data_IF_677186940173
#
_entry.id   IF_677186940173
#
_cell.length_a   1.000
_cell.length_b   1.000
_cell.length_c   1.000
_cell.angle_alpha   90.00
_cell.angle_beta   90.00
_cell.angle_gamma   90.00
#
_symmetry.space_group_name_H-M   'P 1'
#
loop_
_entity.id
_entity.type
_entity.pdbx_description
1 polymer ?
#
# COMPACT_ATOMS: atom_id res chain seq x y z
N UNK A 1 -47.41 -80.89 -16.30
CA UNK A 1 -46.48 -81.23 -15.63
C UNK A 1 -45.33 -80.12 -15.57
N UNK A 2 -45.21 -79.92 -14.58
CA UNK A 2 -44.16 -78.65 -14.65
C UNK A 2 -42.82 -78.47 -15.18
N UNK A 3 -42.32 -77.50 -15.82
CA UNK A 3 -40.76 -77.19 -15.09
C UNK A 3 -40.31 -76.35 -16.47
N UNK A 4 -40.49 -74.91 -16.45
CA UNK A 4 -39.30 -74.03 -15.99
C UNK A 4 -38.01 -73.31 -16.85
N UNK A 5 -37.80 -72.74 -17.30
CA UNK A 5 -36.98 -71.84 -17.29
C UNK A 5 -36.86 -70.66 -18.21
N UNK A 6 -37.34 -69.50 -18.43
CA UNK A 6 -37.01 -68.41 -18.49
C UNK A 6 -35.55 -67.70 -18.06
N UNK A 7 -35.31 -66.40 -18.74
CA UNK A 7 -34.50 -65.80 -18.06
C UNK A 7 -33.03 -66.57 -18.21
N UNK A 8 -32.22 -66.02 -18.85
CA UNK A 8 -30.78 -65.70 -18.89
C UNK A 8 -30.18 -64.86 -20.17
N UNK A 9 -30.85 -63.55 -20.63
CA UNK A 9 -30.13 -62.65 -21.37
C UNK A 9 -30.78 -61.74 -21.33
N UNK A 10 -30.57 -61.10 -20.01
CA UNK A 10 -30.66 -59.44 -19.81
C UNK A 10 -30.11 -59.04 -18.32
N UNK A 11 -28.45 -59.33 -18.31
CA UNK A 11 -27.59 -58.85 -17.26
C UNK A 11 -26.33 -58.63 -17.91
N UNK A 12 -25.90 -58.13 -18.99
CA UNK A 12 -24.88 -57.01 -19.19
C UNK A 12 -24.93 -55.86 -19.62
N UNK A 13 -26.17 -54.49 -19.29
CA UNK A 13 -26.44 -53.41 -19.25
C UNK A 13 -26.31 -53.04 -17.67
N UNK A 14 -26.07 -52.95 -17.03
CA UNK A 14 -26.04 -52.25 -16.21
C UNK A 14 -24.79 -51.85 -15.01
N UNK A 15 -23.48 -52.07 -15.76
CA UNK A 15 -22.31 -51.35 -14.67
C UNK A 15 -21.91 -50.53 -15.56
N UNK A 16 -21.88 -49.45 -16.41
CA UNK A 16 -21.08 -48.34 -16.51
C UNK A 16 -21.60 -47.14 -16.15
N UNK A 17 -22.71 -46.92 -14.85
CA UNK A 17 -23.57 -45.78 -15.00
C UNK A 17 -23.35 -45.78 -13.18
N UNK A 18 -22.54 -45.60 -12.60
CA UNK A 18 -22.04 -45.34 -11.29
C UNK A 18 -20.87 -44.95 -10.96
N UNK A 19 -20.09 -44.08 -11.78
CA UNK A 19 -18.97 -43.36 -11.32
C UNK A 19 -18.88 -41.94 -12.02
N UNK A 20 -20.88 -41.49 -11.86
CA UNK A 20 -20.16 -40.00 -12.00
C UNK A 20 -20.45 -39.49 -10.53
N UNK A 21 -19.38 -39.55 -9.58
CA UNK A 21 -19.18 -39.22 -8.30
C UNK A 21 -19.70 -37.99 -8.56
N UNK A 22 -20.63 -37.36 -7.53
CA UNK A 22 -21.17 -35.81 -7.13
C UNK A 22 -20.08 -35.62 -6.23
N UNK A 23 -19.18 -34.54 -7.35
CA UNK A 23 -18.18 -33.52 -6.48
C UNK A 23 -19.33 -33.03 -5.58
N UNK A 24 -18.50 -33.09 -4.65
CA UNK A 24 -19.50 -32.63 -3.10
C UNK A 24 -18.64 -30.88 -3.15
N UNK A 25 -19.24 -29.89 -3.62
CA UNK A 25 -18.73 -28.63 -3.50
C UNK A 25 -19.24 -28.03 -2.42
N UNK A 26 -17.96 -28.62 -1.23
CA UNK A 26 -18.38 -28.22 0.24
C UNK A 26 -18.57 -26.39 -0.17
N UNK A 27 -19.64 -25.59 0.27
CA UNK A 27 -19.37 -24.55 0.50
C UNK A 27 -18.31 -24.26 1.44
N UNK A 28 -17.40 -23.49 0.63
CA UNK A 28 -16.04 -22.78 1.19
C UNK A 28 -16.89 -21.50 2.31
N UNK A 29 -17.18 -21.89 3.36
CA UNK A 29 -17.17 -20.64 4.47
C UNK A 29 -16.78 -19.47 4.39
N UNK A 30 -16.85 -18.51 3.80
CA UNK A 30 -16.48 -16.67 3.85
C UNK A 30 -16.39 -16.63 5.19
N UNK A 31 -15.49 -16.83 5.39
CA UNK A 31 -14.46 -16.00 7.54
C UNK A 31 -14.88 -14.67 6.67
N UNK A 32 -15.75 -14.31 7.12
CA UNK A 32 -15.86 -12.55 7.21
C UNK A 32 -15.01 -12.16 8.18
N UNK A 33 -13.61 -11.96 7.85
CA UNK A 33 -12.51 -11.49 8.70
C UNK A 33 -13.51 -10.25 8.74
N UNK A 34 -13.34 -9.69 9.73
CA UNK A 34 -13.69 -7.72 9.69
C UNK A 34 -12.37 -7.28 9.26
N UNK A 35 -12.56 -6.00 8.29
CA UNK A 35 -11.61 -5.63 7.63
C UNK A 35 -10.32 -4.40 8.94
N UNK A 36 -9.39 -5.14 8.78
CA UNK A 36 -8.22 -4.34 9.49
C UNK A 36 -8.58 -2.60 9.97
N UNK A 37 -8.25 -1.89 10.58
CA UNK A 37 -8.14 -1.06 10.72
C UNK A 37 -7.12 -0.17 10.48
N UNK A 38 -6.92 0.86 9.97
CA UNK A 38 -6.01 1.62 9.66
C UNK A 38 -5.10 1.68 10.97
N UNK A 39 -5.38 1.78 12.14
CA UNK A 39 -4.78 1.98 13.49
C UNK A 39 -4.37 0.43 13.73
N UNK A 40 -4.79 -0.26 13.11
CA UNK A 40 -4.78 -2.12 13.89
C UNK A 40 -3.53 -2.05 12.52
N UNK A 41 -3.69 -1.64 11.61
CA UNK A 41 -2.07 -2.25 10.55
C UNK A 41 -0.87 -1.23 10.89
N UNK A 42 -1.33 -0.03 11.64
CA UNK A 42 -0.01 1.41 12.18
C UNK A 42 0.33 -0.12 13.03
N UNK A 43 0.24 -0.44 14.06
CA UNK A 43 0.28 -1.30 14.54
C UNK A 43 1.10 -2.87 14.77
N UNK A 44 0.02 -3.03 13.76
CA UNK A 44 0.95 -4.01 12.82
C UNK A 44 2.63 -4.64 12.27
N UNK A 45 2.56 -3.21 11.93
CA UNK A 45 4.05 -2.56 11.13
C UNK A 45 4.82 -2.58 11.90
N UNK A 46 4.04 -1.58 13.15
CA UNK A 46 5.41 -1.37 14.50
C UNK A 46 6.15 -2.81 14.78
N UNK A 47 5.03 -3.75 15.22
CA UNK A 47 5.42 -5.01 15.42
C UNK A 47 6.62 -5.52 14.30
N UNK A 48 6.14 -5.44 13.34
CA UNK A 48 6.98 -6.09 12.26
C UNK A 48 8.54 -5.27 12.22
N UNK A 49 8.94 -3.93 12.15
CA UNK A 49 9.24 -3.38 12.36
C UNK A 49 10.58 -3.73 13.95
N UNK A 50 10.05 -3.73 14.48
CA UNK A 50 10.65 -4.28 15.83
C UNK A 50 11.12 -5.47 15.54
N UNK A 51 10.42 -6.50 15.11
CA UNK A 51 10.93 -7.82 14.73
C UNK A 51 11.95 -8.28 14.20
N UNK A 52 11.64 -7.59 12.86
CA UNK A 52 12.72 -7.80 11.68
C UNK A 52 13.44 -6.73 11.31
N UNK A 53 14.31 -5.63 12.73
CA UNK A 53 14.61 -4.69 12.82
C UNK A 53 15.31 -3.44 11.73
N UNK A 54 13.66 -3.30 11.03
CA UNK A 54 13.32 -2.58 10.05
C UNK A 54 13.67 -1.04 10.70
N UNK A 55 14.74 -0.51 10.60
CA UNK A 55 14.95 0.74 10.74
C UNK A 55 14.89 2.25 9.41
N UNK A 56 14.82 2.13 8.32
CA UNK A 56 15.10 2.71 7.30
C UNK A 56 14.22 3.41 6.89
N UNK A 57 13.30 4.88 7.24
CA UNK A 57 12.65 5.70 6.31
C UNK A 57 12.81 5.67 5.21
N UNK A 58 11.31 5.71 4.53
CA UNK A 58 11.37 5.91 2.90
C UNK A 58 11.92 6.80 2.09
N UNK A 59 11.70 7.64 2.15
CA UNK A 59 11.94 9.16 1.33
C UNK A 59 13.28 9.80 1.38
N UNK A 60 14.07 9.77 2.41
CA UNK A 60 15.07 10.30 2.78
C UNK A 60 16.17 8.71 3.32
N UNK A 61 15.70 7.85 3.63
CA UNK A 61 16.60 6.84 3.63
C UNK A 61 18.03 6.75 4.77
N UNK A 62 17.14 7.48 5.76
CA UNK A 62 17.38 7.71 7.44
C UNK A 62 16.99 6.65 8.28
N UNK A 63 18.05 6.61 8.72
CA UNK A 63 17.20 5.39 10.11
C UNK A 63 16.67 6.13 11.52
N UNK A 64 15.98 5.44 11.65
CA UNK A 64 15.03 5.50 12.75
C UNK A 64 14.61 4.80 14.02
N UNK A 65 14.31 4.54 15.13
CA UNK A 65 14.34 3.73 16.10
C UNK A 65 12.67 2.93 16.11
N UNK A 66 12.89 1.79 15.67
CA UNK A 66 11.56 1.28 15.43
C UNK A 66 10.30 1.47 16.46
N UNK A 67 11.02 1.38 17.70
CA UNK A 67 10.09 0.88 19.34
C UNK A 67 9.21 2.28 19.49
N UNK A 68 9.84 3.54 19.33
CA UNK A 68 9.77 4.74 19.52
C UNK A 68 9.31 5.56 18.48
N UNK A 69 9.65 5.42 17.57
CA UNK A 69 9.64 5.98 16.02
C UNK A 69 10.07 7.18 15.64
N UNK A 70 10.81 7.64 16.22
CA UNK A 70 11.82 8.85 16.74
C UNK A 70 13.19 8.42 15.55
N UNK A 71 13.35 9.70 14.46
CA UNK A 71 14.59 9.78 13.58
C UNK A 71 15.87 9.86 14.69
N UNK A 72 16.60 8.72 14.25
CA UNK A 72 17.76 8.96 14.75
C UNK A 72 19.00 10.39 14.31
N UNK A 73 19.46 10.99 14.99
CA UNK A 73 20.59 12.07 14.33
C UNK A 73 21.21 11.86 12.99
N UNK A 74 21.27 12.63 12.30
CA UNK A 74 21.67 12.87 10.94
C UNK A 74 21.99 13.89 10.86
N UNK A 75 22.81 14.16 9.89
CA UNK A 75 23.46 15.41 8.61
C UNK A 75 22.99 15.44 7.10
N UNK A 76 21.54 14.33 6.91
CA UNK A 76 21.19 14.35 5.62
C UNK A 76 19.64 14.74 5.65
N UNK A 77 19.03 14.87 6.57
CA UNK A 77 17.62 15.63 6.76
C UNK A 77 18.02 17.02 7.58
N UNK A 78 17.51 17.73 6.78
CA UNK A 78 17.14 19.21 7.42
C UNK A 78 15.42 19.58 7.38
N UNK A 79 14.93 20.13 8.68
CA UNK A 79 13.80 20.88 8.39
C UNK A 79 13.80 21.71 7.63
N UNK A 80 12.51 21.74 6.53
CA UNK A 80 11.71 22.41 5.84
C UNK A 80 11.40 24.08 7.31
N UNK A 81 10.72 23.14 8.10
CA UNK A 81 10.10 23.79 9.04
C UNK A 81 10.48 22.88 10.30
N UNK A 82 11.80 23.91 11.29
CA UNK A 82 12.22 24.07 12.34
C UNK A 82 11.11 24.07 13.50
N UNK A 83 10.34 25.00 13.01
CA UNK A 83 9.21 25.37 13.77
C UNK A 83 7.44 25.62 13.20
N UNK A 84 6.95 25.61 13.83
CA UNK A 84 5.64 25.29 13.70
C UNK A 84 5.08 27.31 13.84
N UNK A 85 3.84 27.41 13.05
CA UNK A 85 3.38 28.68 13.18
C UNK A 85 3.04 29.59 14.25
N UNK A 86 3.05 28.95 15.40
CA UNK A 86 2.81 28.59 16.75
C UNK A 86 4.57 28.98 17.54
N UNK A 87 5.01 28.98 16.68
CA UNK A 87 7.08 29.34 17.58
C UNK A 87 6.97 28.21 18.25
N UNK A 88 6.58 27.19 18.33
CA UNK A 88 6.69 25.54 19.14
C UNK A 88 7.36 24.24 17.99
N UNK A 89 9.01 23.87 18.61
CA UNK A 89 9.27 22.96 17.68
C UNK A 89 8.26 21.74 17.20
N UNK A 90 8.43 21.50 15.90
CA UNK A 90 7.99 20.73 14.43
C UNK A 90 7.86 19.17 15.21
N UNK A 91 7.15 18.80 15.73
CA UNK A 91 7.32 17.20 16.09
C UNK A 91 7.79 16.36 15.16
N UNK A 92 6.51 16.72 14.08
CA UNK A 92 6.58 15.69 13.18
C UNK A 92 7.92 15.79 12.01
N UNK A 93 8.94 16.72 11.74
CA UNK A 93 9.66 16.84 11.63
C UNK A 93 11.17 16.02 12.24
N UNK A 94 10.88 15.21 13.62
CA UNK A 94 11.29 14.09 14.67
C UNK A 94 10.84 13.18 14.61
N UNK A 95 9.60 12.61 13.86
CA UNK A 95 8.97 11.44 13.78
C UNK A 95 8.87 10.67 12.05
N UNK A 96 8.50 9.75 13.05
CA UNK A 96 7.83 8.87 11.42
C UNK A 96 6.33 8.57 11.68
N UNK A 97 5.51 8.90 10.42
CA UNK A 97 4.77 8.51 10.60
C UNK A 97 4.50 7.75 9.38
N UNK A 98 3.43 6.90 9.07
CA UNK A 98 2.82 6.10 8.14
C UNK A 98 2.32 6.57 7.26
N UNK A 99 3.24 6.47 6.01
CA UNK A 99 2.38 7.14 4.56
C UNK A 99 1.84 6.30 4.13
N UNK A 100 0.58 7.00 3.19
CA UNK A 100 -0.08 6.00 2.12
C UNK A 100 0.39 6.47 0.65
N UNK A 101 1.34 5.47 0.02
CA UNK A 101 1.66 5.67 -0.94
C UNK A 101 0.89 6.19 -2.12
N UNK A 102 -0.02 5.42 -2.39
CA UNK A 102 -1.44 6.24 -2.85
C UNK A 102 -2.17 6.63 -2.03
N UNK A 103 -2.44 7.66 -2.00
CA UNK A 103 -2.66 8.56 -1.00
C UNK A 103 -4.15 8.03 -0.61
N UNK A 104 -4.87 8.53 0.90
CA UNK A 104 -6.70 7.72 1.01
C UNK A 104 -7.57 8.59 0.18
N UNK A 105 -7.11 10.23 0.27
CA UNK A 105 -7.90 10.84 -1.04
C UNK A 105 -7.67 10.28 -2.48
N UNK A 106 -6.75 10.10 -3.46
CA UNK A 106 -6.73 9.00 -4.79
C UNK A 106 -7.80 7.80 -4.37
N UNK A 107 -7.77 6.76 -3.42
CA UNK A 107 -8.34 5.58 -2.99
C UNK A 107 -9.60 6.17 -3.42
N UNK A 108 -10.01 6.68 -2.00
CA UNK A 108 -11.06 7.57 -1.41
C UNK A 108 -12.49 8.41 -2.12
N UNK A 109 -11.47 9.47 -2.88
CA UNK A 109 -12.48 10.17 -3.44
C UNK A 109 -13.68 10.21 -3.82
N UNK A 110 -13.92 9.02 -5.06
CA UNK A 110 -15.15 8.84 -5.77
C UNK A 110 -16.36 8.18 -4.99
N UNK A 111 -15.88 7.22 -3.96
CA UNK A 111 -16.53 6.60 -3.31
C UNK A 111 -18.02 7.33 -2.32
N UNK A 112 -19.03 7.19 -2.26
CA UNK A 112 -20.06 7.66 -1.65
C UNK A 112 -20.25 8.13 -0.36
N UNK A 113 -19.36 7.48 0.56
CA UNK A 113 -18.97 8.05 1.51
C UNK A 113 -18.45 9.36 1.44
N UNK A 114 -16.92 8.97 1.02
CA UNK A 114 -16.23 10.64 0.75
C UNK A 114 -17.13 11.77 0.53
N UNK A 115 -17.98 11.62 -0.70
CA UNK A 115 -18.50 12.59 -1.24
C UNK A 115 -19.77 13.07 -0.30
N UNK A 116 -20.28 12.24 1.17
CA UNK A 116 -20.99 12.31 2.38
C UNK A 116 -20.10 12.83 3.11
N UNK A 117 -18.49 13.63 3.17
CA UNK A 117 -18.42 14.22 4.03
C UNK A 117 -16.56 13.90 4.29
N UNK A 118 -15.70 14.06 3.36
CA UNK A 118 -14.33 13.27 3.55
C UNK A 118 -14.19 11.48 3.65
N UNK A 119 -13.07 11.47 3.95
CA UNK A 119 -12.27 10.92 4.97
C UNK A 119 -12.89 10.46 6.54
N UNK A 120 -13.45 11.09 7.27
CA UNK A 120 -14.15 10.66 8.38
C UNK A 120 -15.56 10.09 8.24
N UNK A 121 -16.20 10.43 7.39
CA UNK A 121 -17.47 9.34 7.34
C UNK A 121 -17.11 8.20 6.23
N UNK A 122 -15.71 7.86 5.61
CA UNK A 122 -15.83 6.28 5.33
C UNK A 122 -14.58 5.40 6.72
N UNK A 123 -14.91 5.80 7.28
CA UNK A 123 -14.41 5.24 8.47
C UNK A 123 -15.43 3.66 8.89
N UNK A 124 -16.30 4.01 8.14
CA UNK A 124 -17.88 2.78 8.14
C UNK A 124 -17.58 2.15 7.43
N UNK A 125 -17.13 2.39 5.78
CA UNK A 125 -16.96 1.88 4.48
C UNK A 125 -16.29 0.76 4.64
N UNK A 126 -16.67 -0.44 4.35
CA UNK A 126 -15.77 -1.82 4.00
C UNK A 126 -14.92 -1.84 3.15
N UNK A 127 -15.25 -0.91 2.47
CA UNK A 127 -14.20 -0.93 0.80
C UNK A 127 -13.23 -0.11 1.17
N UNK A 128 -13.14 1.15 1.64
CA UNK A 128 -12.43 2.13 2.45
C UNK A 128 -11.56 1.77 3.12
N UNK A 129 -12.34 0.85 4.38
CA UNK A 129 -11.15 0.72 5.19
C UNK A 129 -10.29 -0.59 4.85
N UNK A 130 -10.85 -1.33 3.83
CA UNK A 130 -9.72 -2.43 3.09
C UNK A 130 -8.11 -1.56 2.67
N UNK A 131 -8.62 -0.38 1.52
CA UNK A 131 -8.02 -0.33 1.09
C UNK A 131 -6.76 0.93 2.29
N UNK A 132 -7.47 1.49 3.41
CA UNK A 132 -6.86 2.55 4.16
C UNK A 132 -5.58 1.45 4.72
N UNK A 133 -6.24 0.58 5.14
CA UNK A 133 -5.78 -0.70 6.43
C UNK A 133 -4.71 -1.93 5.58
N UNK A 134 -4.59 -1.37 3.84
CA UNK A 134 -3.53 -2.38 3.25
C UNK A 134 -2.03 -1.76 3.51
N UNK A 135 -1.54 -3.04 4.13
CA UNK A 135 0.36 -2.87 4.73
C UNK A 135 0.88 -2.95 3.55
N UNK A 136 0.56 -3.04 2.09
CA UNK A 136 1.57 -2.82 1.39
C UNK A 136 1.07 -1.26 0.54
N UNK A 137 0.48 -0.80 0.73
CA UNK A 137 0.49 1.12 0.41
C UNK A 137 1.02 1.91 1.59
N UNK A 138 1.85 1.23 3.15
CA UNK A 138 2.15 1.47 4.00
C UNK A 138 3.52 1.61 4.13
N UNK A 139 4.47 3.04 4.04
CA UNK A 139 5.80 3.07 4.36
C UNK A 139 6.39 4.14 5.37
N UNK A 140 7.08 3.64 6.74
CA UNK A 140 7.51 4.61 7.67
C UNK A 140 7.94 6.05 6.70
N UNK A 141 7.60 7.16 7.00
CA UNK A 141 8.06 8.35 6.43
C UNK A 141 8.36 9.10 7.55
N UNK A 142 9.45 10.14 6.96
CA UNK A 142 9.29 11.68 7.99
C UNK A 142 7.81 12.60 8.15
N UNK A 143 7.78 12.66 9.52
CA UNK A 143 6.21 13.16 9.52
C UNK A 143 6.07 14.58 8.77
N UNK A 144 6.97 15.70 8.55
CA UNK A 144 7.07 16.57 8.04
C UNK A 144 6.71 16.61 6.70
N UNK A 145 7.98 15.08 5.51
CA UNK A 145 7.38 15.72 4.36
C UNK A 145 5.97 14.55 3.94
N UNK A 146 5.57 13.63 4.96
CA UNK A 146 4.19 13.15 4.80
C UNK A 146 3.00 14.30 4.96
N UNK A 147 3.43 15.51 5.67
CA UNK A 147 2.58 16.14 5.38
C UNK A 147 2.49 17.36 4.56
N UNK A 148 3.90 17.65 4.37
CA UNK A 148 3.67 18.32 2.92
C UNK A 148 3.73 17.57 1.25
N UNK A 149 3.94 16.25 0.97
CA UNK A 149 3.29 15.97 0.12
C UNK A 149 1.88 15.49 0.32
N UNK A 150 1.24 15.38 0.84
CA UNK A 150 -0.16 15.79 1.26
C UNK A 150 -1.11 14.84 0.26
N UNK A 151 -2.04 14.80 -0.38
CA UNK A 151 -2.36 14.00 -1.71
C UNK A 151 -1.58 14.28 -3.07
N UNK A 152 -0.80 14.96 -3.22
CA UNK A 152 0.10 15.59 -3.90
C UNK A 152 0.56 13.98 -5.06
N UNK A 153 0.48 14.72 -6.94
CA UNK A 153 0.86 13.55 -7.44
C UNK A 153 2.30 13.49 -7.51
N UNK A 154 2.65 12.45 -7.79
CA UNK A 154 3.87 11.91 -8.31
C UNK A 154 4.64 12.38 -9.49
N UNK A 155 5.39 13.22 -9.32
CA UNK A 155 6.12 13.90 -10.81
C UNK A 155 7.47 13.03 -11.03
N UNK A 156 7.99 13.31 -12.52
CA UNK A 156 9.14 12.84 -12.99
C UNK A 156 10.38 14.59 -12.41
N UNK A 157 11.64 14.66 -12.15
CA UNK A 157 12.80 15.36 -12.34
C UNK A 157 12.97 15.55 -13.36
N UNK A 158 13.23 17.20 -13.59
CA UNK A 158 13.56 17.45 -14.70
C UNK A 158 14.67 18.03 -14.65
N UNK A 159 15.36 19.00 -15.62
CA UNK A 159 16.63 19.52 -15.37
C UNK A 159 16.19 20.75 -14.71
N UNK A 160 14.82 21.96 -14.40
CA UNK A 160 14.57 22.88 -13.66
C UNK A 160 13.76 22.38 -12.28
N UNK A 161 13.42 21.40 -11.76
CA UNK A 161 13.08 20.60 -10.55
C UNK A 161 14.26 20.49 -10.28
N UNK A 162 15.02 19.66 -10.59
CA UNK A 162 16.15 19.16 -10.04
C UNK A 162 17.02 20.20 -9.37
N UNK A 163 17.23 21.48 -10.41
CA UNK A 163 17.26 22.65 -9.13
C UNK A 163 16.76 23.11 -7.87
N UNK A 164 15.69 22.86 -7.55
CA UNK A 164 14.62 22.78 -6.00
C UNK A 164 14.89 21.72 -5.64
N UNK A 165 15.81 20.71 -5.46
CA UNK A 165 16.21 19.68 -4.40
C UNK A 165 17.14 20.90 -3.25
N UNK A 166 17.03 20.01 -2.32
CA UNK A 166 17.58 20.64 -1.05
C UNK A 166 16.46 21.63 0.26
N UNK A 167 15.48 21.07 -0.60
CA UNK A 167 13.96 22.05 0.15
C UNK A 167 14.06 20.94 1.39
N UNK A 168 14.81 19.49 2.00
CA UNK A 168 15.01 19.31 3.24
C UNK A 168 16.17 19.02 4.07
N UNK A 169 17.32 19.83 3.57
CA UNK A 169 18.39 19.86 3.55
C UNK A 169 19.44 18.76 2.35
N UNK A 170 20.45 17.59 2.53
CA UNK A 170 20.26 16.54 1.15
C UNK A 170 19.69 15.17 1.36
N UNK A 171 18.47 15.14 1.85
CA UNK A 171 17.59 14.46 1.21
C UNK A 171 16.83 15.05 0.18
N UNK A 172 16.87 13.64 -1.10
CA UNK A 172 16.69 14.35 -2.41
C UNK A 172 15.48 14.31 -2.74
N UNK A 173 14.13 14.72 -1.90
CA UNK A 173 12.85 15.06 -2.62
C UNK A 173 12.54 16.55 -2.70
N UNK A 174 11.75 16.73 -3.29
CA UNK A 174 10.73 17.92 -3.38
C UNK A 174 9.34 18.38 -3.73
N UNK A 175 9.00 18.84 -2.52
CA UNK A 175 7.24 19.19 -2.66
C UNK A 175 7.23 20.48 -3.61
N UNK A 176 6.21 20.66 -4.73
CA UNK A 176 5.65 21.73 -5.20
C UNK A 176 4.73 21.59 -4.57
N UNK A 177 4.61 23.00 -3.59
CA UNK A 177 3.18 23.23 -3.31
C UNK A 177 2.06 23.94 -4.08
N UNK A 178 3.17 25.03 -5.22
CA UNK A 178 2.30 25.20 -6.36
C UNK A 178 1.29 24.77 -7.03
N UNK A 179 1.93 23.63 -7.60
CA UNK A 179 1.57 22.78 -8.90
C UNK A 179 0.93 21.51 -8.32
N UNK A 180 1.55 21.13 -6.90
CA UNK A 180 1.12 20.26 -6.08
C UNK A 180 0.94 18.93 -6.65
N UNK A 181 2.62 18.89 -6.85
CA UNK A 181 3.63 17.80 -6.96
C UNK A 181 4.51 17.20 -6.35
N UNK A 182 4.78 15.97 -6.11
CA UNK A 182 5.91 15.26 -5.44
C UNK A 182 6.62 14.45 -5.99
N UNK A 183 8.20 14.69 -6.09
CA UNK A 183 9.13 14.45 -6.55
C UNK A 183 10.17 13.67 -5.57
N UNK A 184 9.89 12.16 -6.21
CA UNK A 184 10.77 11.26 -5.29
C UNK A 184 12.33 11.37 -5.62
N UNK A 185 13.06 10.24 -4.86
CA UNK A 185 14.44 9.73 -5.17
C UNK A 185 14.02 8.86 -6.08
N UNK A 186 15.13 8.67 -7.19
CA UNK A 186 15.04 7.75 -8.10
C UNK A 186 14.98 6.12 -7.12
N UNK A 187 15.92 6.00 -6.11
CA UNK A 187 15.62 4.47 -5.36
C UNK A 187 14.01 4.08 -4.82
N UNK A 188 13.21 5.33 -4.75
CA UNK A 188 11.46 5.12 -4.49
C UNK A 188 10.73 5.17 -5.94
N UNK A 189 11.09 5.63 -6.68
CA UNK A 189 9.93 5.53 -8.12
C UNK A 189 9.60 3.89 -8.31
N UNK A 190 10.62 2.98 -8.35
CA UNK A 190 9.49 1.75 -8.24
C UNK A 190 9.04 1.10 -7.38
N UNK A 191 9.44 1.17 -5.90
CA UNK A 191 8.48 1.07 -5.14
C UNK A 191 7.04 1.57 -5.14
N UNK A 192 7.01 2.98 -5.29
CA UNK A 192 5.56 4.04 -5.29
C UNK A 192 4.88 3.36 -6.83
N UNK A 193 6.11 3.21 -7.59
CA UNK A 193 5.12 2.44 -8.96
C UNK A 193 4.24 1.21 -9.05
N UNK A 194 5.22 0.05 -8.16
CA UNK A 194 4.30 -1.37 -8.04
C UNK A 194 3.19 -1.28 -6.81
N UNK A 195 3.63 -0.10 -5.68
CA UNK A 195 2.07 -0.05 -4.80
C UNK A 195 0.84 0.66 -5.97
N UNK A 196 1.43 1.69 -6.64
CA UNK A 196 0.20 2.30 -7.09
C UNK A 196 -0.72 1.13 -8.40
N UNK A 197 0.39 0.47 -9.01
CA UNK A 197 -0.15 -0.86 -10.24
C UNK A 197 -0.80 -1.54 -8.86
N UNK A 198 -0.24 -2.24 -8.20
CA UNK A 198 -0.83 -3.18 -7.27
C UNK A 198 -2.41 -2.83 -6.38
N UNK A 199 -2.97 -1.31 -5.92
CA UNK A 199 -3.58 -1.06 -5.43
C UNK A 199 -4.54 -0.64 -6.77
N UNK A 200 -3.91 -0.48 -7.91
CA UNK A 200 -4.71 -0.33 -9.30
C UNK A 200 -5.61 -1.88 -9.12
N UNK A 201 -4.74 -2.60 -9.31
CA UNK A 201 -5.36 -4.19 -9.81
C UNK A 201 -6.31 -4.70 -8.34
N UNK A 202 -5.75 -4.45 -7.53
CA UNK A 202 -6.42 -5.30 -6.58
C UNK A 202 -7.59 -4.62 -6.02
N UNK A 203 -8.10 -3.42 -5.86
CA UNK A 203 -8.93 -2.61 -5.37
C UNK A 203 -9.90 -2.29 -6.54
N UNK A 204 -10.12 -2.37 -7.97
CA UNK A 204 -9.84 -1.46 -9.36
C UNK A 204 -10.09 -0.28 -9.07
N UNK A 205 -9.10 0.40 -8.77
CA UNK A 205 -9.25 2.14 -8.81
C UNK A 205 -8.61 2.37 -10.18
N UNK A 206 -9.41 3.01 -11.07
CA UNK A 206 -8.68 3.30 -12.07
C UNK A 206 -8.04 4.56 -12.13
N UNK A 207 -6.54 4.57 -12.92
CA UNK A 207 -5.96 5.11 -12.72
C UNK A 207 -6.00 6.38 -14.19
N UNK A 208 -5.53 7.40 -13.84
CA UNK A 208 -5.78 8.20 -15.49
C UNK A 208 -4.75 7.94 -16.31
N UNK A 209 -4.45 8.15 -17.45
CA UNK A 209 -3.57 7.77 -18.72
C UNK A 209 -2.26 8.22 -18.30
N UNK A 210 -1.81 9.52 -17.50
CA UNK A 210 -0.65 9.94 -17.43
C UNK A 210 -0.31 9.26 -15.97
N UNK A 211 -1.17 9.03 -15.15
CA UNK A 211 -0.64 8.45 -13.67
C UNK A 211 -0.06 6.99 -14.06
N UNK A 212 -1.04 5.84 -15.16
CA UNK A 212 -0.60 5.08 -15.34
C UNK A 212 0.75 4.64 -16.01
N UNK A 213 0.69 5.73 -17.53
CA UNK A 213 2.18 5.71 -18.04
C UNK A 213 2.98 5.97 -17.00
N UNK A 214 3.32 6.62 -16.35
CA UNK A 214 4.43 7.16 -15.46
C UNK A 214 4.76 5.99 -14.22
N UNK A 215 3.86 5.25 -13.51
CA UNK A 215 4.00 4.41 -12.82
C UNK A 215 5.01 3.23 -13.34
N UNK A 216 3.99 2.54 -15.15
CA UNK A 216 4.28 1.70 -16.06
C UNK A 216 6.21 2.00 -16.38
N UNK A 217 6.77 2.99 -16.42
CA UNK A 217 7.63 3.88 -16.93
C UNK A 217 8.88 3.42 -16.04
N UNK A 218 8.27 4.12 -14.37
CA UNK A 218 9.15 3.92 -13.41
C UNK A 218 9.05 2.20 -12.44
N UNK A 219 8.31 1.37 -12.96
CA UNK A 219 8.03 0.10 -12.75
C UNK A 219 9.48 -0.30 -13.65
N UNK A 220 9.57 -0.24 -14.95
CA UNK A 220 9.73 -0.75 -15.67
C UNK A 220 11.87 -0.28 -15.58
N UNK A 221 11.83 0.85 -15.16
CA UNK A 221 13.35 1.53 -14.98
C UNK A 221 14.19 1.27 -13.75
N UNK A 222 13.33 0.50 -12.68
CA UNK A 222 13.50 0.73 -11.26
C UNK A 222 13.47 -0.80 -10.79
N UNK A 223 13.74 -1.81 -11.20
CA UNK A 223 13.85 -2.96 -10.59
C UNK A 223 13.29 -3.19 -8.83
N UNK A 224 13.10 -4.52 -8.41
CA UNK A 224 12.86 -4.18 -7.01
C UNK A 224 14.32 -4.72 -6.40
N UNK A 225 14.55 -3.96 -5.07
CA UNK A 225 15.42 -3.43 -4.34
C UNK A 225 15.72 -4.25 -3.34
N UNK A 226 16.85 -4.50 -2.08
CA UNK A 226 17.18 -5.14 -1.28
C UNK A 226 15.86 -4.93 -0.31
N UNK A 227 15.93 -2.99 0.18
CA UNK A 227 15.24 -2.01 0.71
C UNK A 227 13.43 -2.63 0.13
N UNK A 228 13.28 -2.67 -0.54
CA UNK A 228 11.90 -3.04 -1.48
C UNK A 228 11.60 -4.51 -0.53
N UNK A 229 12.80 -5.61 -0.68
CA UNK A 229 12.35 -6.71 0.02
C UNK A 229 12.16 -6.49 1.10
N UNK A 230 12.78 -5.93 1.54
CA UNK A 230 12.60 -5.58 3.30
C UNK A 230 11.73 -5.21 3.98
N UNK A 231 11.38 -4.14 3.35
CA UNK A 231 9.98 -3.88 3.42
C UNK A 231 8.62 -4.53 3.09
N UNK A 232 8.54 -5.16 2.10
CA UNK A 232 7.36 -5.98 1.94
C UNK A 232 7.75 -7.13 3.07
N UNK A 233 8.33 -7.76 3.60
CA UNK A 233 9.01 -8.60 4.75
C UNK A 233 7.86 -8.45 6.06
N UNK A 234 7.86 -7.57 6.12
CA UNK A 234 7.53 -6.65 7.50
C UNK A 234 5.33 -5.96 7.11
N UNK A 235 5.19 -6.39 5.57
CA UNK A 235 3.95 -5.71 5.68
C UNK A 235 3.37 -7.21 5.32
N UNK A 236 3.53 -8.43 5.13
CA UNK A 236 3.37 -9.73 5.33
C UNK A 236 4.21 -10.38 6.21
N UNK A 237 4.01 -10.06 7.65
CA UNK A 237 5.04 -10.87 8.52
C UNK A 237 4.55 -12.09 8.70
#
# INVERSE_FOLDING_TARGET
>A
MISLRTYQVIWILCCILALFGCAQTSPQALTTTTPKTFSQSKAELKKAYIAQNFHTEFYCGIDFNPHTLTLLPTQDYTPRRATTSKDKKNVRAKHIEFEHIMPAHRFGKDLQCWKNGGRKMCVKDKQFTQMESDKRNLVPAIGEINADRSNFEYADLDSKTSQKLGQYGKCAVYTDFKNKKFYPRESEKGIIARIYLYMSEHYGITLTEQEEALMRKWDKAHPPTAYEKYLLATQNP
#
